data_IF_570291024186
#
_entry.id   IF_570291024186
#
_cell.length_a   1.000
_cell.length_b   1.000
_cell.length_c   1.000
_cell.angle_alpha   90.00
_cell.angle_beta   90.00
_cell.angle_gamma   90.00
#
_symmetry.space_group_name_H-M   'P 1'
#
loop_
_entity.id
_entity.type
_entity.pdbx_description
1 polymer ?
#
# COMPACT_ATOMS: atom_id res chain seq x y z
N UNK A 1 -19.55 11.43 -3.97
CA UNK A 1 -18.67 12.41 -4.29
C UNK A 1 -17.45 12.08 -3.22
N UNK A 2 -16.13 11.57 -3.58
CA UNK A 2 -15.45 11.48 -2.71
C UNK A 2 -14.69 12.53 -1.77
N UNK A 3 -13.67 12.18 -0.80
CA UNK A 3 -13.36 13.43 0.15
C UNK A 3 -11.57 13.20 -0.56
N UNK A 4 -11.16 11.86 -0.75
CA UNK A 4 -9.93 11.40 -0.69
C UNK A 4 -9.74 10.62 -2.09
N UNK A 5 -9.19 11.12 -3.08
CA UNK A 5 -8.61 9.76 -4.18
C UNK A 5 -6.77 9.24 -4.26
N UNK A 6 -6.94 8.09 -4.18
CA UNK A 6 -5.33 7.57 -4.29
C UNK A 6 -5.88 6.93 -5.73
N UNK A 7 -4.24 7.20 -6.49
CA UNK A 7 -4.35 6.66 -7.63
C UNK A 7 -2.81 5.65 -7.01
N UNK A 8 -3.27 3.97 -7.48
CA UNK A 8 -2.89 2.90 -7.33
C UNK A 8 -3.25 2.35 -6.18
N UNK A 9 -3.63 1.20 -6.61
CA UNK A 9 -3.83 -0.09 -5.89
C UNK A 9 -3.35 -0.99 -5.05
N UNK A 10 -1.02 -0.43 -5.01
CA UNK A 10 -0.85 -1.33 -4.15
C UNK A 10 -0.83 -0.95 -3.04
N UNK A 11 0.57 -1.59 -2.51
CA UNK A 11 0.82 -1.46 -1.04
C UNK A 11 0.67 -0.11 -0.31
N UNK A 12 1.45 0.82 -1.09
CA UNK A 12 1.34 2.09 -0.29
C UNK A 12 0.27 2.57 -0.67
N UNK A 13 -0.68 2.40 -1.68
CA UNK A 13 -1.68 3.00 -1.52
C UNK A 13 -3.01 2.61 -0.68
N UNK A 14 -2.83 1.08 -0.48
CA UNK A 14 -4.03 0.37 0.94
C UNK A 14 -3.26 1.07 2.35
N UNK A 15 -2.09 1.45 2.42
CA UNK A 15 -1.32 1.18 3.53
C UNK A 15 -1.73 3.27 4.01
N UNK A 16 -2.20 4.12 2.88
CA UNK A 16 -2.81 5.76 3.13
C UNK A 16 -4.00 5.37 3.22
N UNK A 17 -4.55 4.79 2.09
CA UNK A 17 -6.13 4.70 2.79
C UNK A 17 -6.81 4.33 4.51
N UNK A 18 -5.85 2.95 4.89
CA UNK A 18 -5.98 3.29 6.20
C UNK A 18 -5.59 4.11 6.79
N UNK A 19 -4.38 4.61 7.04
CA UNK A 19 -4.33 5.62 7.63
C UNK A 19 -5.40 6.81 8.03
N UNK A 20 -5.52 6.89 6.53
CA UNK A 20 -6.46 8.51 6.33
C UNK A 20 -7.79 7.81 7.04
N UNK A 21 -8.21 6.39 6.99
CA UNK A 21 -9.95 5.70 7.51
C UNK A 21 -9.61 5.73 8.99
N UNK A 22 -8.03 5.40 9.46
CA UNK A 22 -8.48 5.40 11.04
C UNK A 22 -8.03 6.65 11.47
N UNK A 23 -7.53 7.92 10.45
CA UNK A 23 -7.21 9.10 11.24
C UNK A 23 -8.73 9.96 11.29
N UNK A 24 -9.73 9.85 10.61
CA UNK A 24 -10.70 10.23 10.54
C UNK A 24 -11.39 9.58 9.48
N UNK A 25 -12.82 8.74 9.97
CA UNK A 25 -13.92 7.85 9.69
C UNK A 25 -14.67 8.43 8.89
N UNK A 26 -15.05 10.16 9.60
CA UNK A 26 -15.82 11.08 8.61
C UNK A 26 -15.29 10.95 6.84
N UNK A 27 -14.27 10.77 6.22
CA UNK A 27 -14.15 10.85 5.11
C UNK A 27 -14.57 9.73 4.39
N UNK A 28 -14.52 9.70 2.90
CA UNK A 28 -15.05 9.02 2.09
C UNK A 28 -13.87 9.12 0.99
N UNK A 29 -13.69 7.55 0.99
CA UNK A 29 -12.13 7.52 0.25
C UNK A 29 -11.98 6.68 -0.85
N UNK A 30 -12.03 6.89 -2.31
CA UNK A 30 -11.65 6.14 -3.50
C UNK A 30 -10.32 5.62 -3.66
N UNK A 31 -9.82 4.02 -3.98
CA UNK A 31 -8.77 3.76 -4.33
C UNK A 31 -8.83 3.58 -6.15
N UNK A 32 -8.31 3.64 -6.61
CA UNK A 32 -8.16 3.30 -9.01
C UNK A 32 -6.87 3.02 -8.85
N UNK A 33 -7.27 1.96 -9.75
CA UNK A 33 -6.58 0.70 -10.38
C UNK A 33 -6.59 0.88 -11.47
N UNK A 34 -5.26 0.83 -12.50
CA UNK A 34 -5.87 0.24 -13.69
C UNK A 34 -5.69 -1.13 -13.88
N UNK A 35 -4.69 -2.08 -13.13
CA UNK A 35 -5.46 -3.01 -13.62
C UNK A 35 -6.66 -4.04 -13.07
N UNK A 36 -6.81 -4.93 -13.64
CA UNK A 36 -8.22 -5.53 -13.18
C UNK A 36 -8.50 -5.87 -11.38
N UNK A 37 -7.15 -6.35 -10.82
CA UNK A 37 -6.77 -6.78 -9.79
C UNK A 37 -5.83 -5.80 -8.58
N UNK A 38 -6.38 -5.41 -7.87
CA UNK A 38 -5.28 -4.56 -6.88
C UNK A 38 -4.38 -5.51 -6.26
N UNK A 39 -3.26 -5.54 -5.86
CA UNK A 39 -2.15 -5.83 -4.91
C UNK A 39 -1.49 -6.81 -5.81
N UNK A 40 -1.53 -6.85 -6.94
CA UNK A 40 -0.75 -8.05 -7.68
C UNK A 40 0.63 -7.79 -7.91
N UNK A 41 1.19 -6.86 -7.51
CA UNK A 41 2.68 -6.98 -7.13
C UNK A 41 2.88 -7.32 -5.70
N UNK A 42 2.00 -7.05 -4.94
CA UNK A 42 1.91 -7.79 -3.10
C UNK A 42 2.11 -9.32 -3.44
N UNK A 43 1.30 -9.96 -4.12
CA UNK A 43 0.86 -11.53 -4.16
C UNK A 43 1.78 -12.09 -4.69
N UNK A 44 2.70 -11.74 -5.93
CA UNK A 44 3.90 -12.41 -6.59
C UNK A 44 5.11 -11.73 -5.77
N UNK A 45 4.91 -10.87 -4.59
CA UNK A 45 6.18 -10.56 -4.27
C UNK A 45 6.99 -11.41 -2.98
N UNK A 46 8.28 -11.90 -3.01
CA UNK A 46 9.15 -12.62 -2.28
C UNK A 46 8.60 -13.95 -2.83
N UNK A 47 8.51 -14.49 -3.80
CA UNK A 47 8.20 -15.55 -4.79
C UNK A 47 6.89 -15.57 -4.27
N UNK A 48 5.76 -14.94 -3.84
CA UNK A 48 4.45 -15.39 -3.99
C UNK A 48 4.41 -15.58 -1.86
N UNK A 49 5.44 -14.90 -0.68
CA UNK A 49 5.37 -15.16 0.62
C UNK A 49 4.64 -13.67 0.82
N UNK A 50 4.77 -12.57 0.29
CA UNK A 50 4.72 -11.44 0.64
C UNK A 50 5.80 -11.24 1.36
N UNK A 51 6.98 -10.55 1.36
CA UNK A 51 8.51 -10.30 2.46
C UNK A 51 7.91 -8.81 2.54
N UNK A 52 6.98 -8.54 3.87
CA UNK A 52 6.34 -7.41 3.74
C UNK A 52 7.12 -6.34 4.30
N UNK A 53 8.77 -6.58 4.77
CA UNK A 53 9.53 -5.82 5.50
C UNK A 53 10.58 -6.42 5.86
N UNK A 54 11.71 -5.35 6.54
CA UNK A 54 13.21 -5.86 6.70
C UNK A 54 13.40 -5.71 8.40
N UNK A 55 13.95 -6.10 8.86
CA UNK A 55 14.28 -6.15 10.17
C UNK A 55 15.48 -4.83 10.49
N UNK A 56 15.74 -4.94 9.60
CA UNK A 56 17.34 -3.98 8.95
C UNK A 56 16.37 -2.54 8.32
N UNK A 57 16.37 -0.97 9.26
CA UNK A 57 15.99 0.05 9.40
C UNK A 57 16.28 1.06 8.56
N UNK A 58 17.90 0.76 8.60
CA UNK A 58 18.72 2.41 8.02
C UNK A 58 19.51 1.29 6.74
N UNK A 59 19.55 2.53 6.02
CA UNK A 59 19.90 2.16 4.55
C UNK A 59 20.88 1.00 4.13
N UNK A 60 22.06 1.95 5.35
CA UNK A 60 23.45 1.46 5.14
C UNK A 60 24.24 -0.27 5.70
N UNK A 61 22.91 -0.98 6.19
CA UNK A 61 22.71 -2.33 6.94
C UNK A 61 22.02 -3.19 5.77
N UNK A 62 21.02 -2.59 4.64
CA UNK A 62 21.11 -3.33 3.37
C UNK A 62 21.98 -3.33 2.33
N UNK A 63 23.09 -2.66 2.62
CA UNK A 63 23.88 -2.43 1.52
C UNK A 63 25.30 -3.66 1.66
N UNK A 64 25.29 -4.04 3.01
CA UNK A 64 26.29 -5.73 3.14
C UNK A 64 26.14 -6.58 2.37
#
# INVERSE_FOLDING_TARGET
MYDVLIVGGGASGFYAAINIAEANANLTIAILERGKEVLQKVKISGGGRCNVTNAETGPKELVK
#
